data_IF_242140152871
#
_entry.id   IF_242140152871
#
_cell.length_a   1.000
_cell.length_b   1.000
_cell.length_c   1.000
_cell.angle_alpha   90.00
_cell.angle_beta   90.00
_cell.angle_gamma   90.00
#
_symmetry.space_group_name_H-M   'P 1'
#
loop_
_entity.id
_entity.type
_entity.pdbx_description
1 polymer ?
#
# COMPACT_ATOMS: atom_id res chain seq x y z
N UNK A 1 -11.10 -22.86 0.26
CA UNK A 1 -9.32 -22.23 0.73
C UNK A 1 -8.52 -21.78 0.45
N UNK A 2 -8.12 -20.83 -0.07
CA UNK A 2 -7.26 -20.91 -1.62
C UNK A 2 -6.02 -19.80 -0.91
N UNK A 3 -4.94 -20.70 -0.35
CA UNK A 3 -3.64 -20.78 -0.44
C UNK A 3 -3.46 -19.34 -0.19
N UNK A 4 -3.31 -18.81 1.23
CA UNK A 4 -2.44 -17.20 1.25
C UNK A 4 -1.07 -16.90 1.11
N UNK A 5 -0.13 -17.72 0.64
CA UNK A 5 1.35 -17.84 0.46
C UNK A 5 2.16 -17.20 -0.54
N UNK A 6 0.93 -16.85 -1.56
CA UNK A 6 2.14 -17.14 -2.95
C UNK A 6 1.74 -15.46 -3.70
N UNK A 7 1.72 -14.68 -3.58
CA UNK A 7 1.26 -13.39 -4.01
C UNK A 7 2.14 -12.61 -4.03
N UNK A 8 3.45 -12.12 -3.64
CA UNK A 8 4.32 -11.28 -3.63
C UNK A 8 5.12 -10.59 -5.07
N UNK A 9 5.26 -11.86 -5.74
CA UNK A 9 6.06 -11.40 -7.01
C UNK A 9 5.37 -10.83 -8.26
N UNK A 10 4.00 -10.48 -8.04
CA UNK A 10 3.16 -10.25 -9.57
C UNK A 10 2.37 -8.91 -8.98
N UNK A 11 2.72 -8.34 -7.42
CA UNK A 11 2.29 -7.17 -7.45
C UNK A 11 2.75 -5.90 -7.96
N UNK A 12 2.40 -4.77 -8.44
CA UNK A 12 3.08 -3.63 -9.01
C UNK A 12 3.42 -2.91 -6.98
N UNK A 13 4.48 -3.08 -7.37
CA UNK A 13 5.92 -2.08 -6.72
C UNK A 13 5.80 -0.23 -6.62
N UNK A 14 4.76 -0.19 -5.35
CA UNK A 14 5.14 1.76 -6.00
C UNK A 14 5.54 2.11 -4.60
N UNK A 15 6.16 3.26 -4.52
CA UNK A 15 7.01 3.98 -3.69
C UNK A 15 6.52 6.10 -4.14
N UNK A 16 5.14 5.68 -3.14
CA UNK A 16 4.95 7.33 -3.12
C UNK A 16 6.35 8.37 -1.85
N UNK A 17 6.33 9.28 -2.88
CA UNK A 17 7.47 9.88 -2.04
C UNK A 17 6.40 10.79 -1.17
N UNK A 18 5.50 10.99 -1.11
CA UNK A 18 4.53 12.10 -0.52
C UNK A 18 2.97 11.90 -0.47
N UNK A 19 2.39 12.34 0.46
CA UNK A 19 0.72 12.37 0.47
C UNK A 19 -0.09 12.58 -1.04
N UNK A 20 0.45 13.57 -1.52
CA UNK A 20 -0.44 13.96 -2.99
C UNK A 20 0.06 12.35 -3.94
N UNK A 21 1.50 12.45 -4.49
CA UNK A 21 1.99 11.06 -4.86
C UNK A 21 1.08 9.98 -4.57
N UNK A 22 0.70 9.64 -3.72
CA UNK A 22 -0.49 8.47 -2.62
C UNK A 22 -2.09 8.47 -3.38
N UNK A 23 -2.43 9.66 -3.21
CA UNK A 23 -3.45 10.29 -3.87
C UNK A 23 -3.41 10.18 -5.36
N UNK A 24 -2.96 10.58 -5.91
CA UNK A 24 -2.86 10.69 -7.47
C UNK A 24 -2.77 9.28 -8.03
N UNK A 25 -1.96 8.47 -7.59
CA UNK A 25 -1.61 6.95 -7.93
C UNK A 25 -3.60 6.14 -7.22
N UNK A 26 -4.29 6.31 -6.48
CA UNK A 26 -5.26 5.73 -6.02
C UNK A 26 -6.67 6.91 -7.25
N UNK A 27 -6.69 7.99 -7.27
CA UNK A 27 -7.37 8.80 -8.38
C UNK A 27 -7.43 7.66 -9.42
N UNK A 28 -6.16 7.30 -10.37
CA UNK A 28 -6.26 6.72 -11.31
C UNK A 28 -6.70 5.11 -11.13
N UNK A 29 -6.43 4.56 -10.40
CA UNK A 29 -6.03 3.14 -10.38
C UNK A 29 -7.16 2.20 -9.17
N UNK A 30 -7.89 3.22 -8.33
CA UNK A 30 -8.52 2.49 -7.27
C UNK A 30 -10.00 1.44 -7.68
N UNK A 31 -10.23 1.74 -9.03
CA UNK A 31 -11.21 1.02 -9.61
C UNK A 31 -10.79 -0.24 -10.29
N UNK A 32 -9.45 0.04 -10.52
CA UNK A 32 -8.66 -0.87 -11.56
C UNK A 32 -8.16 -1.89 -10.97
N UNK A 33 -6.90 -1.61 -10.21
CA UNK A 33 -6.45 -2.48 -9.43
C UNK A 33 -7.17 -3.12 -8.31
N UNK A 34 -6.87 -4.37 -8.23
CA UNK A 34 -6.74 -5.23 -6.78
C UNK A 34 -5.84 -5.23 -5.98
N UNK A 35 -4.97 -4.94 -6.28
CA UNK A 35 -3.85 -4.72 -4.69
C UNK A 35 -2.52 -3.71 -5.96
N UNK A 36 -2.14 -3.13 -4.58
CA UNK A 36 -0.81 -2.44 -4.52
C UNK A 36 0.49 -2.85 -3.47
N UNK A 37 1.25 -2.65 -3.84
CA UNK A 37 2.42 -3.26 -3.08
C UNK A 37 3.60 -1.69 -2.73
N UNK A 38 2.74 -0.57 -1.54
CA UNK A 38 3.92 0.14 -1.17
C UNK A 38 5.36 -0.04 -0.76
N UNK A 39 6.20 1.03 -0.67
CA UNK A 39 7.18 0.97 -0.26
C UNK A 39 7.10 2.24 1.00
N UNK A 40 7.23 2.13 1.65
CA UNK A 40 7.48 2.97 2.89
C UNK A 40 9.01 3.10 3.53
N UNK A 41 9.33 4.00 4.04
CA UNK A 41 10.22 4.18 4.89
C UNK A 41 9.95 4.09 6.14
N UNK A 42 10.66 4.03 7.42
CA UNK A 42 10.95 4.22 8.24
C UNK A 42 10.92 5.99 8.81
N UNK A 43 11.01 6.23 9.96
CA UNK A 43 11.35 7.57 10.66
C UNK A 43 12.34 7.33 10.86
N UNK A 44 12.81 9.12 10.34
CA UNK A 44 14.77 8.95 10.13
C UNK A 44 15.30 8.21 8.89
N UNK A 45 14.73 7.75 8.14
CA UNK A 45 15.43 7.42 7.00
C UNK A 45 16.45 8.37 6.19
N UNK A 46 16.93 8.17 5.18
CA UNK A 46 17.89 9.22 4.39
C UNK A 46 16.94 9.37 2.87
N UNK A 47 15.97 8.66 3.09
CA UNK A 47 14.36 9.00 1.79
C UNK A 47 13.29 8.53 2.29
N UNK A 48 12.83 9.24 2.77
CA UNK A 48 11.39 9.62 3.23
C UNK A 48 10.88 9.25 2.16
N UNK A 49 9.77 8.73 2.22
CA UNK A 49 8.03 8.38 1.99
C UNK A 49 6.83 9.19 2.20
N UNK A 50 5.87 9.08 1.86
CA UNK A 50 4.37 9.44 2.64
C UNK A 50 4.92 8.12 3.58
N UNK A 51 4.33 8.51 4.84
CA UNK A 51 4.26 8.05 6.49
C UNK A 51 3.18 7.10 6.28
N UNK A 52 3.27 5.50 6.98
CA UNK A 52 1.94 5.03 6.89
C UNK A 52 1.30 5.73 7.71
N UNK A 53 0.60 6.80 8.23
CA UNK A 53 -0.53 7.40 8.90
C UNK A 53 -1.40 8.06 7.54
N UNK A 54 -0.51 8.61 6.76
CA UNK A 54 -0.94 9.34 5.26
C UNK A 54 -0.97 8.16 4.05
N UNK A 55 -0.83 7.50 4.13
CA UNK A 55 -0.80 5.92 3.22
C UNK A 55 -1.92 5.33 3.63
N UNK A 56 -2.64 5.35 4.96
CA UNK A 56 -3.96 4.79 5.21
C UNK A 56 -4.87 5.63 5.29
N UNK A 57 -4.75 7.38 5.50
CA UNK A 57 -5.76 8.31 5.13
C UNK A 57 -6.42 8.33 4.35
N UNK A 58 -5.35 7.87 3.07
CA UNK A 58 -5.69 7.77 1.41
C UNK A 58 -6.41 6.69 1.18
N UNK A 59 -5.95 5.58 1.90
CA UNK A 59 -6.28 4.60 1.68
C UNK A 59 -7.84 4.05 1.81
N UNK A 60 -8.54 4.52 2.75
CA UNK A 60 -9.05 4.63 3.66
C UNK A 60 -10.42 5.91 3.08
N UNK A 61 -9.79 6.88 2.62
CA UNK A 61 -10.59 7.81 1.61
C UNK A 61 -11.31 6.86 0.25
N UNK A 62 -10.46 6.54 -0.51
CA UNK A 62 -10.86 5.22 -1.79
C UNK A 62 -11.03 3.98 -1.45
N UNK A 63 -11.47 3.62 0.18
CA UNK A 63 -12.42 2.80 -0.06
C UNK A 63 -11.15 1.22 -0.17
N UNK A 64 -9.76 1.44 0.44
CA UNK A 64 -8.89 0.61 0.45
C UNK A 64 -8.52 0.53 1.73
N UNK A 65 -7.74 -0.74 1.86
CA UNK A 65 -7.01 -1.05 3.24
C UNK A 65 -5.60 -1.88 3.04
N UNK A 66 -4.81 -1.51 4.44
CA UNK A 66 -3.76 -2.23 4.04
C UNK A 66 -3.89 -3.98 4.85
N UNK A 67 -2.91 -4.88 4.10
CA UNK A 67 -3.38 -6.42 4.82
C UNK A 67 -1.45 -6.32 5.50
N UNK A 68 -1.29 -7.49 4.87
CA UNK A 68 0.29 -7.92 5.68
C UNK A 68 1.38 -7.01 4.68
N UNK A 69 2.09 -6.51 5.59
CA UNK A 69 3.37 -5.83 5.48
C UNK A 69 4.63 -6.98 5.79
N UNK A 70 5.66 -6.91 5.16
CA UNK A 70 7.01 -7.27 5.48
C UNK A 70 8.09 -6.19 5.24
N UNK A 71 9.29 -6.54 6.02
CA UNK A 71 10.31 -5.92 6.17
C UNK A 71 10.96 -5.85 4.88
N UNK A 72 11.61 -4.51 4.28
CA UNK A 72 12.26 -4.36 2.80
C UNK A 72 13.49 -4.88 2.90
N UNK A 73 14.27 -3.91 3.70
CA UNK A 73 15.55 -3.40 4.69
C UNK A 73 15.52 -2.89 6.14
N UNK A 74 16.80 -2.35 6.30
CA UNK A 74 16.87 -1.46 7.68
C UNK A 74 15.76 -0.43 7.91
N UNK A 75 15.68 0.67 6.80
CA UNK A 75 14.95 0.94 6.72
C UNK A 75 13.78 1.84 6.27
N UNK A 76 13.27 0.59 5.20
CA UNK A 76 12.14 0.38 4.87
C UNK A 76 11.26 -0.93 4.74
N UNK A 77 10.41 -0.65 4.45
CA UNK A 77 9.42 -2.11 4.80
C UNK A 77 8.16 -1.39 3.74
N UNK A 78 7.44 -2.86 3.14
CA UNK A 78 6.49 -3.09 1.70
C UNK A 78 5.25 -3.03 2.75
N UNK A 79 4.37 -2.87 2.38
CA UNK A 79 2.81 -2.99 2.63
C UNK A 79 1.51 -3.08 1.42
N UNK A 80 1.09 -3.95 1.56
CA UNK A 80 0.05 -4.47 0.60
C UNK A 80 -1.23 -3.62 0.75
N UNK A 81 -1.76 -2.81 -0.23
CA UNK A 81 -3.10 -1.79 -0.04
C UNK A 81 -4.38 -2.89 -1.15
N UNK A 82 -5.52 -3.09 -0.81
CA UNK A 82 -6.15 -3.54 -1.78
C UNK A 82 -7.51 -3.07 -1.22
N UNK A 83 -8.31 -2.68 -2.30
CA UNK A 83 -9.54 -2.23 -1.66
C UNK A 83 -10.69 -3.22 -1.19
N UNK A 84 -11.08 -2.64 -0.04
CA UNK A 84 -12.21 -3.55 1.17
C UNK A 84 -12.78 -4.09 0.25
N UNK A 85 -13.11 -5.25 0.56
CA UNK A 85 -14.26 -6.16 -0.14
C UNK A 85 -15.44 -5.83 0.29
N UNK A 86 -16.65 -5.48 -0.69
CA UNK A 86 -17.65 -5.10 -0.18
C UNK A 86 -19.10 -6.05 0.11
N UNK A 87 -18.44 -6.00 1.37
CA UNK A 87 -20.06 -7.17 2.17
C UNK A 87 -19.14 -8.22 2.60
N UNK A 88 -18.64 -8.75 3.85
CA UNK A 88 -19.09 -9.41 4.91
C UNK A 88 -20.08 -9.03 5.89
N UNK A 89 -21.35 -10.03 5.18
CA UNK A 89 -22.48 -10.03 6.56
C UNK A 89 -21.79 -10.53 6.99
#
# INVERSE_FOLDING_TARGET
MERSGERSDTLELFEPPDRKARRAWLEKNHRTKKAVCLILSKKGAARPTVTYGEAMEEAIAFGWIDSRGNRLDRDRFKLIFTPRRPGGV
#
